data_IF_775909543466
#
_entry.id   IF_775909543466
#
_cell.length_a   1.000
_cell.length_b   1.000
_cell.length_c   1.000
_cell.angle_alpha   90.00
_cell.angle_beta   90.00
_cell.angle_gamma   90.00
#
_symmetry.space_group_name_H-M   'P 1'
#
loop_
_entity.id
_entity.type
_entity.pdbx_description
1 polymer ?
#
# COMPACT_ATOMS: atom_id res chain seq x y z
N UNK A 1 17.39 -16.80 -5.95
CA UNK A 1 17.40 -15.82 -4.63
C UNK A 1 17.52 -14.45 -5.61
N UNK A 2 16.27 -14.05 -6.27
CA UNK A 2 16.15 -12.26 -6.55
C UNK A 2 15.87 -11.40 -5.45
N UNK A 3 16.33 -10.71 -5.45
CA UNK A 3 15.70 -9.48 -4.36
C UNK A 3 15.40 -8.40 -4.90
N UNK A 4 14.42 -8.03 -4.44
CA UNK A 4 13.91 -6.50 -4.26
C UNK A 4 14.63 -5.51 -3.20
N UNK A 5 15.17 -4.51 -3.47
CA UNK A 5 15.62 -3.49 -2.59
C UNK A 5 15.08 -1.84 -2.85
N UNK A 6 13.91 -1.78 -1.95
CA UNK A 6 13.44 -0.09 -1.96
C UNK A 6 14.13 0.60 -1.00
N UNK A 7 14.38 1.74 -2.01
CA UNK A 7 15.48 2.70 -1.53
C UNK A 7 14.62 3.74 -1.19
N UNK A 8 13.69 4.08 0.14
CA UNK A 8 12.63 4.98 0.53
C UNK A 8 13.36 6.09 0.62
N UNK A 9 14.31 6.74 0.34
CA UNK A 9 14.59 8.09 0.48
C UNK A 9 13.59 9.32 0.20
N UNK A 10 12.48 8.74 -0.19
CA UNK A 10 11.41 9.99 -0.93
C UNK A 10 9.81 9.68 -0.28
N UNK A 11 10.34 8.65 0.59
CA UNK A 11 8.83 8.05 1.40
C UNK A 11 8.51 6.83 0.65
N UNK A 12 7.19 6.21 1.10
CA UNK A 12 6.47 5.20 -0.43
C UNK A 12 5.15 5.13 0.73
N UNK A 13 4.24 5.07 -0.82
CA UNK A 13 2.63 4.87 -0.93
C UNK A 13 2.75 3.43 -1.42
N UNK A 14 1.14 3.13 -1.39
CA UNK A 14 0.94 1.95 -2.03
C UNK A 14 0.90 2.35 -3.94
N UNK A 15 0.29 3.13 -4.67
CA UNK A 15 0.41 3.11 -5.30
C UNK A 15 2.15 3.49 -6.31
N UNK A 16 3.30 3.91 -4.96
CA UNK A 16 4.67 4.50 -5.47
C UNK A 16 5.06 2.56 -5.96
N UNK A 17 4.97 1.90 -4.73
CA UNK A 17 5.33 0.48 -4.85
C UNK A 17 4.80 -0.34 -6.37
N UNK A 18 3.48 0.39 -6.48
CA UNK A 18 3.51 -0.23 -8.10
C UNK A 18 4.13 0.41 -9.52
N UNK A 19 4.27 1.55 -9.19
CA UNK A 19 5.25 2.27 -9.46
C UNK A 19 6.58 2.12 -10.05
N UNK A 20 6.88 1.57 -8.76
CA UNK A 20 8.45 0.96 -9.19
C UNK A 20 8.65 -0.21 -9.67
N UNK A 21 7.59 -1.18 -9.09
CA UNK A 21 7.82 -2.37 -9.89
C UNK A 21 7.42 -2.27 -11.03
N UNK A 22 6.63 -1.94 -11.81
CA UNK A 22 6.50 -0.99 -13.68
C UNK A 22 7.80 -0.77 -13.91
N UNK A 23 8.14 0.30 -13.15
CA UNK A 23 9.57 0.59 -13.99
C UNK A 23 10.55 -0.43 -13.56
N UNK A 24 10.66 -1.52 -12.61
CA UNK A 24 11.73 -2.69 -12.64
C UNK A 24 11.63 -3.42 -14.26
N UNK A 25 9.95 -3.23 -14.61
CA UNK A 25 10.03 -4.39 -15.49
C UNK A 25 8.60 -5.42 -15.95
N UNK A 26 7.84 -5.10 -14.75
CA UNK A 26 6.58 -5.53 -14.55
C UNK A 26 5.75 -4.69 -15.83
N UNK A 27 4.97 -5.70 -16.95
CA UNK A 27 3.51 -5.04 -17.59
C UNK A 27 2.71 -5.01 -17.05
N UNK A 28 2.04 -3.74 -17.51
CA UNK A 28 0.94 -3.52 -16.86
C UNK A 28 0.02 -4.45 -17.00
N UNK A 29 -0.13 -4.92 -18.66
CA UNK A 29 -1.12 -5.85 -19.23
C UNK A 29 -1.31 -7.43 -17.84
N UNK A 30 -0.08 -7.23 -17.83
CA UNK A 30 0.04 -9.11 -16.62
C UNK A 30 -0.52 -8.45 -15.46
N UNK A 31 0.26 -7.06 -14.59
CA UNK A 31 -0.81 -6.98 -13.40
C UNK A 31 -2.19 -7.19 -13.48
N UNK A 32 -2.59 -5.77 -14.49
CA UNK A 32 -4.23 -6.28 -14.72
C UNK A 32 -4.66 -7.25 -14.97
N UNK A 33 -4.44 -8.49 -15.97
CA UNK A 33 -4.70 -9.63 -16.07
C UNK A 33 -4.69 -10.18 -14.60
N UNK A 34 -3.50 -10.12 -13.38
CA UNK A 34 -3.46 -10.91 -12.30
C UNK A 34 -4.76 -10.40 -11.78
N UNK A 35 -4.51 -8.92 -11.46
CA UNK A 35 -5.78 -8.07 -10.62
C UNK A 35 -7.42 -8.21 -10.74
N UNK A 36 -7.60 -8.60 -12.28
CA UNK A 36 -8.95 -9.42 -12.59
C UNK A 36 -9.40 -10.60 -11.93
N UNK A 37 -8.34 -11.29 -11.24
CA UNK A 37 -8.61 -12.39 -10.51
C UNK A 37 -9.40 -12.71 -8.92
N UNK A 38 -9.09 -10.84 -8.46
CA UNK A 38 -9.74 -10.39 -7.68
C UNK A 38 -11.47 -10.74 -7.42
N UNK A 39 -12.18 -10.73 -8.97
CA UNK A 39 -13.31 -10.33 -9.41
C UNK A 39 -14.40 -9.12 -8.55
N UNK A 40 -13.33 -7.88 -8.05
CA UNK A 40 -13.79 -6.65 -7.72
C UNK A 40 -14.05 -5.78 -8.91
N UNK A 41 -15.03 -5.31 -9.07
CA UNK A 41 -15.42 -3.95 -10.26
C UNK A 41 -14.84 -2.59 -9.69
N UNK A 42 -15.48 -1.42 -10.85
CA UNK A 42 -15.37 -0.09 -9.71
C UNK A 42 -14.06 0.53 -9.58
N UNK A 43 -12.92 -0.12 -10.45
CA UNK A 43 -11.36 0.69 -10.46
C UNK A 43 -11.21 0.28 -11.99
N UNK A 44 -10.21 1.40 -12.39
CA UNK A 44 -9.15 1.36 -13.62
C UNK A 44 -7.52 1.90 -12.53
N UNK A 45 -7.07 0.97 -13.47
CA UNK A 45 -5.55 1.37 -12.72
C UNK A 45 -4.88 2.01 -14.19
N UNK A 46 -3.86 3.13 -14.45
CA UNK A 46 -3.24 3.79 -15.15
C UNK A 46 -1.73 4.23 -14.42
N UNK A 47 -1.00 4.07 -15.76
CA UNK A 47 0.41 4.06 -15.57
C UNK A 47 0.83 4.91 -16.67
N UNK A 48 1.80 5.77 -16.14
CA UNK A 48 2.50 7.01 -16.95
C UNK A 48 3.91 6.93 -16.62
N UNK A 49 4.68 6.99 -17.84
CA UNK A 49 5.88 7.43 -17.34
C UNK A 49 6.05 8.93 -17.06
N UNK A 50 6.36 10.15 -16.15
CA UNK A 50 6.56 11.19 -15.40
C UNK A 50 8.11 11.60 -15.26
N UNK A 51 8.31 13.17 -15.13
CA UNK A 51 9.61 13.31 -15.03
C UNK A 51 9.08 14.45 -13.66
N UNK A 52 9.80 14.16 -12.87
CA UNK A 52 9.35 14.85 -10.88
C UNK A 52 10.89 15.50 -11.04
N UNK A 53 11.01 16.69 -11.16
CA UNK A 53 12.31 18.05 -11.43
C UNK A 53 13.19 17.42 -11.66
N UNK A 54 13.16 16.47 -13.45
CA UNK A 54 14.40 15.80 -14.56
C UNK A 54 14.23 14.44 -14.32
N UNK A 55 14.04 13.85 -13.08
CA UNK A 55 14.04 12.27 -12.62
C UNK A 55 12.99 11.58 -13.38
N UNK A 56 12.98 10.38 -13.95
CA UNK A 56 11.80 9.96 -15.08
C UNK A 56 11.73 8.69 -13.45
N UNK A 57 10.16 8.51 -13.69
CA UNK A 57 9.91 7.20 -12.88
C UNK A 57 8.61 7.34 -13.62
N UNK A 58 7.28 6.18 -12.99
CA UNK A 58 6.19 5.55 -13.33
C UNK A 58 5.47 6.06 -12.19
N UNK A 59 4.47 6.92 -12.54
CA UNK A 59 3.14 7.27 -11.83
C UNK A 59 1.79 6.38 -12.15
N UNK A 60 1.58 5.62 -10.93
CA UNK A 60 0.47 4.52 -10.79
C UNK A 60 -0.85 5.24 -10.35
N UNK A 61 -1.68 5.73 -11.22
CA UNK A 61 -3.51 5.98 -10.54
C UNK A 61 -4.41 4.67 -10.38
N UNK A 62 -4.49 4.50 -9.06
CA UNK A 62 -5.67 4.10 -9.31
C UNK A 62 -7.16 4.74 -9.02
N UNK A 63 -7.83 4.80 -10.35
CA UNK A 63 -9.06 5.42 -10.30
C UNK A 63 -10.40 4.41 -9.81
N UNK A 64 -10.96 4.64 -8.49
CA UNK A 64 -11.77 4.22 -8.34
C UNK A 64 -13.33 5.09 -8.55
N UNK A 65 -14.55 4.39 -9.04
CA UNK A 65 -15.71 4.57 -9.09
C UNK A 65 -16.58 5.45 -8.37
N UNK A 66 -16.71 4.78 -6.94
CA UNK A 66 -17.30 4.72 -5.52
C UNK A 66 -15.64 5.14 -4.67
N UNK A 67 -15.89 6.89 -4.31
CA UNK A 67 -15.00 7.56 -3.06
C UNK A 67 -15.62 6.44 -1.55
N UNK A 68 -14.79 6.39 -0.85
CA UNK A 68 -15.32 5.53 0.31
C UNK A 68 -16.38 4.87 1.13
N UNK A 69 -16.08 3.74 -0.08
CA UNK A 69 -16.69 2.56 0.72
C UNK A 69 -16.42 2.05 1.93
N UNK A 70 -16.76 2.25 2.80
CA UNK A 70 -16.26 1.65 4.24
C UNK A 70 -16.13 -0.51 4.15
N UNK A 71 -15.26 -0.51 4.90
CA UNK A 71 -14.95 -2.21 4.84
C UNK A 71 -14.18 -2.59 6.44
N UNK A 72 -14.76 -3.76 6.46
CA UNK A 72 -13.64 -4.15 7.65
C UNK A 72 -12.86 -5.17 7.29
N UNK A 73 -11.99 -5.64 8.00
CA UNK A 73 -11.11 -6.44 8.00
C UNK A 73 -11.33 -7.80 6.78
N UNK A 74 -13.01 -8.42 7.48
CA UNK A 74 -13.34 -9.48 7.16
C UNK A 74 -13.47 -9.93 5.95
N UNK A 75 -14.58 -8.01 5.18
CA UNK A 75 -14.77 -8.26 3.31
C UNK A 75 -13.65 -8.40 3.35
N UNK A 76 -12.30 -7.44 3.31
CA UNK A 76 -10.95 -7.51 2.78
C UNK A 76 -10.96 -9.04 2.48
N UNK A 77 -10.62 -9.67 3.31
CA UNK A 77 -9.98 -11.11 3.58
C UNK A 77 -10.93 -12.13 2.87
N UNK A 78 -12.32 -11.91 3.17
CA UNK A 78 -13.33 -12.70 2.32
C UNK A 78 -13.08 -12.20 0.47
N UNK A 79 -12.94 -11.24 -0.16
CA UNK A 79 -12.38 -11.11 -1.20
C UNK A 79 -11.08 -11.61 -1.47
N UNK A 80 -10.45 -11.57 -0.56
CA UNK A 80 -8.99 -11.98 -1.24
C UNK A 80 -9.03 -13.56 -1.34
N UNK A 81 -9.87 -13.90 -0.14
CA UNK A 81 -9.79 -15.49 -0.17
C UNK A 81 -10.25 -16.05 -1.35
N UNK A 82 -11.85 -15.68 -1.58
CA UNK A 82 -12.64 -15.79 -3.10
C UNK A 82 -11.97 -15.91 -4.28
N UNK A 83 -10.80 -15.07 -4.40
CA UNK A 83 -10.41 -14.67 -5.66
C UNK A 83 -8.92 -15.83 -6.50
N UNK A 84 -9.33 -15.67 -7.70
CA UNK A 84 -8.15 -16.63 -8.46
C UNK A 84 -6.70 -16.47 -8.26
N UNK A 85 -6.52 -15.56 -6.98
CA UNK A 85 -5.09 -15.34 -6.53
C UNK A 85 -4.44 -16.71 -6.18
N UNK A 86 -2.66 -16.94 -6.47
CA UNK A 86 -2.25 -17.81 -5.44
C UNK A 86 -2.17 -17.70 -3.95
N UNK A 87 -2.41 -19.04 -3.82
CA UNK A 87 -2.30 -19.08 -2.05
C UNK A 87 -1.50 -18.26 -1.33
N UNK A 88 0.17 -18.30 -1.57
CA UNK A 88 1.51 -17.55 -1.03
C UNK A 88 0.84 -15.82 -0.83
N UNK A 89 -0.11 -15.58 -2.11
CA UNK A 89 -0.24 -13.96 -2.75
C UNK A 89 -1.52 -14.07 -1.56
N UNK A 90 -2.45 -14.95 -1.59
CA UNK A 90 -3.69 -15.02 -0.54
C UNK A 90 -2.87 -14.42 0.79
N UNK A 91 -2.31 -15.28 1.14
CA UNK A 91 -1.47 -15.44 2.58
C UNK A 91 -0.69 -14.17 2.55
N UNK A 92 0.05 -13.10 1.95
CA UNK A 92 0.57 -12.53 2.04
C UNK A 92 0.24 -11.16 2.03
N UNK A 93 -0.96 -11.50 1.38
CA UNK A 93 -1.76 -9.73 1.33
C UNK A 93 -2.85 -9.81 2.58
N UNK A 94 -3.15 -11.17 2.97
CA UNK A 94 -3.62 -11.03 4.47
C UNK A 94 -2.93 -10.93 5.69
N UNK A 95 -1.70 -11.11 5.26
CA UNK A 95 -0.71 -10.61 6.61
C UNK A 95 -0.56 -8.62 6.75
N UNK A 96 -0.54 -8.79 5.22
CA UNK A 96 -0.49 -7.18 5.44
C UNK A 96 -1.79 -6.38 5.65
N UNK A 97 -2.86 -6.74 5.25
CA UNK A 97 -4.26 -6.04 5.75
C UNK A 97 -4.65 -6.12 7.02
N UNK A 98 -4.09 -7.33 7.93
CA UNK A 98 -4.15 -7.64 9.53
C UNK A 98 -3.19 -6.77 10.09
N UNK A 99 -2.03 -6.51 9.46
CA UNK A 99 -0.97 -5.50 10.25
C UNK A 99 -1.47 -4.08 9.87
N UNK A 100 -2.62 -3.65 8.75
CA UNK A 100 -3.31 -2.25 8.83
C UNK A 100 -4.50 -1.86 9.65
N UNK A 101 -5.45 -3.43 9.99
CA UNK A 101 -5.80 -3.24 10.87
C UNK A 101 -5.48 -3.29 12.27
N UNK A 102 -4.29 -4.00 13.14
CA UNK A 102 -4.21 -3.81 14.20
C UNK A 102 -3.52 -2.47 14.39
N UNK A 103 -3.20 -1.79 13.38
CA UNK A 103 -2.92 0.01 13.75
C UNK A 103 -3.83 0.50 13.63
N UNK A 104 -4.82 0.50 12.77
CA UNK A 104 -5.93 1.20 13.10
C UNK A 104 -6.94 0.52 14.66
N UNK A 105 -7.31 -0.07 15.02
CA UNK A 105 -7.46 -0.70 15.65
C UNK A 105 -7.18 -0.28 17.01
N UNK A 106 -5.50 -0.11 17.15
CA UNK A 106 -5.18 0.70 18.38
C UNK A 106 -4.68 1.99 18.38
N UNK A 107 -5.35 2.69 17.13
CA UNK A 107 -5.37 4.49 16.89
C UNK A 107 -6.89 4.80 17.88
N UNK A 108 -7.77 4.13 16.96
CA UNK A 108 -9.42 4.07 17.41
C UNK A 108 -9.69 3.00 18.64
N UNK A 109 -8.75 2.34 19.78
CA UNK A 109 -8.74 1.34 21.04
C UNK A 109 -10.30 1.02 21.22
N UNK A 110 -10.44 0.09 19.35
CA UNK A 110 -11.62 -1.09 19.75
C UNK A 110 -10.89 -2.68 19.66
N UNK A 111 -11.49 -3.31 19.26
CA UNK A 111 -10.97 -4.76 19.00
C UNK A 111 -10.82 -4.94 17.31
N UNK A 112 -9.64 -5.53 17.28
CA UNK A 112 -9.49 -5.16 15.35
C UNK A 112 -10.82 -6.02 14.65
N UNK A 113 -11.54 -7.19 15.12
CA UNK A 113 -12.60 -7.21 14.85
C UNK A 113 -14.22 -6.46 14.28
N UNK A 114 -14.01 -5.85 15.34
CA UNK A 114 -14.69 -3.74 15.32
C UNK A 114 -14.12 -2.78 14.43
N UNK A 115 -13.16 -3.67 13.89
CA UNK A 115 -12.39 -1.82 12.83
C UNK A 115 -13.20 -1.88 11.61
N UNK A 116 -13.56 -0.47 11.45
CA UNK A 116 -14.22 -0.13 10.02
C UNK A 116 -12.91 0.96 9.30
N UNK A 117 -12.47 0.21 8.62
CA UNK A 117 -11.54 1.69 7.76
C UNK A 117 -12.00 2.68 7.23
N UNK A 118 -11.42 3.52 7.39
CA UNK A 118 -11.93 4.93 7.05
C UNK A 118 -11.53 5.06 5.85
N UNK A 119 -10.07 4.79 5.57
CA UNK A 119 -9.55 5.56 4.40
C UNK A 119 -8.31 4.68 3.73
N UNK A 120 -8.30 3.19 4.64
CA UNK A 120 -7.71 2.14 4.12
C UNK A 120 -8.30 1.44 3.52
N UNK A 121 -9.60 1.11 3.52
CA UNK A 121 -10.28 -0.14 3.28
C UNK A 121 -11.04 0.26 1.58
N UNK A 122 -11.08 1.27 0.83
CA UNK A 122 -11.10 1.37 -0.15
C UNK A 122 -10.70 0.88 -1.67
N UNK A 123 -10.93 0.30 -2.55
CA UNK A 123 -10.74 -0.57 -3.52
C UNK A 123 -9.28 0.07 -4.11
N UNK A 124 -8.86 1.41 -3.79
CA UNK A 124 -7.61 1.53 -4.47
C UNK A 124 -6.61 0.79 -3.30
N UNK A 125 -6.65 0.97 -1.92
CA UNK A 125 -5.94 0.21 -1.34
C UNK A 125 -5.94 -1.58 -1.06
N UNK A 126 -6.72 -1.65 -1.51
CA UNK A 126 -6.91 -3.02 -2.29
C UNK A 126 -6.04 -3.46 -3.25
N UNK A 127 -6.17 -2.59 -4.08
CA UNK A 127 -5.37 -2.62 -5.17
C UNK A 127 -3.32 -2.04 -5.36
N UNK A 128 -3.57 -1.41 -4.16
CA UNK A 128 -2.31 -1.03 -4.24
C UNK A 128 -1.34 -2.51 -3.61
N UNK A 129 -2.34 -3.19 -2.41
CA UNK A 129 -1.84 -3.96 -1.61
C UNK A 129 -1.86 -5.67 -2.41
N UNK A 130 -2.69 -5.64 -3.24
CA UNK A 130 -2.77 -7.44 -3.97
C UNK A 130 -1.70 -7.21 -5.21
N UNK A 131 -1.71 -6.09 -5.71
CA UNK A 131 -1.02 -5.26 -7.33
C UNK A 131 0.27 -5.51 -6.57
N UNK A 132 0.66 -4.90 -5.49
CA UNK A 132 2.36 -5.08 -4.94
C UNK A 132 2.62 -6.18 -4.60
N UNK A 133 2.01 -7.03 -4.25
CA UNK A 133 2.27 -8.29 -3.56
C UNK A 133 2.01 -9.57 -4.97
N UNK A 134 1.50 -9.46 -5.79
CA UNK A 134 1.46 -9.87 -7.28
C UNK A 134 2.40 -9.62 -8.23
N UNK A 135 2.91 -8.55 -8.31
CA UNK A 135 3.83 -7.36 -8.86
C UNK A 135 5.26 -8.82 -8.48
N UNK A 136 5.10 -8.38 -7.09
CA UNK A 136 6.76 -8.99 -6.63
C UNK A 136 6.89 -10.50 -7.23
N UNK A 137 5.94 -11.84 -7.04
CA UNK A 137 5.49 -12.74 -7.55
C UNK A 137 6.05 -13.06 -9.17
N UNK A 138 5.18 -12.01 -9.80
CA UNK A 138 4.91 -12.04 -11.16
C UNK A 138 6.98 -11.51 -11.40
N UNK A 139 7.32 -11.17 -11.09
CA UNK A 139 8.85 -10.34 -11.19
C UNK A 139 9.87 -11.65 -10.47
N UNK A 140 8.91 -12.69 -9.93
CA UNK A 140 9.80 -13.73 -9.13
C UNK A 140 10.76 -13.18 -8.18
N UNK A 141 10.69 -12.45 -7.81
CA UNK A 141 11.68 -11.23 -5.94
C UNK A 141 10.74 -12.35 -4.85
N UNK A 142 12.54 -12.62 -4.75
CA UNK A 142 11.89 -13.67 -3.06
C UNK A 142 12.12 -13.24 -1.87
N UNK A 143 12.94 -12.09 -2.25
CA UNK A 143 12.77 -12.02 -0.75
C UNK A 143 13.17 -9.94 -0.79
N UNK A 144 12.25 -8.50 0.16
CA UNK A 144 12.26 -7.73 0.41
C UNK A 144 13.06 -7.01 1.26
N UNK A 145 13.75 -5.98 1.12
CA UNK A 145 14.80 -5.40 2.38
C UNK A 145 14.01 -3.67 1.43
N UNK A 146 14.75 -2.77 2.71
CA UNK A 146 14.46 -1.59 2.34
C UNK A 146 15.29 -0.68 3.18
N UNK A 147 15.59 0.66 2.66
CA UNK A 147 16.23 1.62 3.54
C UNK A 147 15.15 2.25 4.64
N UNK A 148 16.00 2.95 5.58
CA UNK A 148 15.36 3.65 6.69
C UNK A 148 14.11 4.12 5.90
N UNK A 149 12.38 4.48 6.77
CA UNK A 149 12.11 5.40 6.27
C UNK A 149 11.88 6.61 6.27
N UNK A 150 11.69 7.30 5.18
CA UNK A 150 11.83 9.05 5.47
C UNK A 150 9.95 9.45 5.66
N UNK A 151 9.99 9.47 6.91
CA UNK A 151 9.02 10.60 7.68
C UNK A 151 9.09 12.08 7.40
N UNK A 152 8.06 12.37 6.52
CA UNK A 152 7.27 13.78 6.31
C UNK A 152 7.43 14.37 7.90
N UNK A 153 6.80 15.83 7.34
CA UNK A 153 5.76 16.29 8.64
C UNK A 153 4.73 17.35 8.14
N UNK A 154 3.96 18.18 8.79
CA UNK A 154 3.01 19.19 8.87
C UNK A 154 1.51 18.31 8.77
N UNK A 155 0.67 19.01 8.50
CA UNK A 155 -0.64 18.25 8.91
C UNK A 155 -1.30 17.81 7.15
N UNK A 156 -2.22 16.82 6.99
CA UNK A 156 -2.91 16.47 5.86
C UNK A 156 -4.04 16.51 6.43
N UNK A 157 -5.38 16.71 5.42
CA UNK A 157 -6.46 16.50 5.90
C UNK A 157 -6.96 14.99 5.25
N UNK A 158 -7.94 14.72 5.63
CA UNK A 158 -8.81 13.02 6.09
C UNK A 158 -9.74 13.11 6.51
N UNK A 159 -10.12 11.53 6.44
CA UNK A 159 -11.66 11.75 6.76
C UNK A 159 -11.95 11.75 8.39
N UNK A 160 -10.57 12.02 8.87
CA UNK A 160 -10.96 12.46 10.44
C UNK A 160 -10.28 14.11 10.58
N UNK A 161 -10.96 14.88 9.11
CA UNK A 161 -10.58 16.12 9.39
C UNK A 161 -8.74 16.13 9.32
N UNK A 162 -8.53 17.25 9.90
CA UNK A 162 -6.99 18.02 9.80
C UNK A 162 -6.15 16.93 10.73
N UNK A 163 -5.07 15.90 10.13
CA UNK A 163 -4.54 15.05 11.39
C UNK A 163 -2.56 15.72 11.13
N UNK A 164 -1.83 15.46 11.78
CA UNK A 164 -0.71 15.88 11.66
C UNK A 164 -0.21 14.33 10.75
N UNK A 165 1.17 14.63 10.10
CA UNK A 165 1.70 13.80 9.57
C UNK A 165 3.14 13.98 10.09
N UNK A 166 3.11 12.40 10.30
CA UNK A 166 2.60 10.90 9.93
C UNK A 166 1.45 10.79 10.30
N UNK A 167 1.04 9.97 9.80
CA UNK A 167 -1.01 9.62 10.16
C UNK A 167 -0.74 8.63 11.64
N UNK A 168 -1.60 8.75 12.45
CA UNK A 168 -1.45 7.46 13.89
C UNK A 168 -1.22 6.29 13.08
N UNK A 169 -2.25 6.37 12.28
CA UNK A 169 -1.84 4.84 11.50
C UNK A 169 -0.48 4.44 11.27
N UNK A 170 0.13 5.35 10.36
CA UNK A 170 1.57 5.26 9.91
C UNK A 170 2.94 5.45 10.89
N UNK A 171 2.07 5.98 12.21
CA UNK A 171 3.25 5.75 13.03
C UNK A 171 3.25 4.47 14.07
N UNK A 172 1.50 3.67 13.81
CA UNK A 172 1.85 2.44 14.72
C UNK A 172 2.66 1.55 14.10
N UNK A 173 2.38 1.26 12.37
CA UNK A 173 2.92 0.60 11.38
C UNK A 173 4.31 0.63 11.83
N UNK A 174 5.07 1.79 11.79
CA UNK A 174 6.63 2.05 11.58
C UNK A 174 7.09 1.94 13.04
N UNK A 175 6.86 1.38 14.05
CA UNK A 175 7.55 0.98 15.04
C UNK A 175 8.06 0.01 15.34
N UNK A 176 9.06 0.32 15.67
CA UNK A 176 10.55 -0.55 15.63
C UNK A 176 11.05 -0.63 14.47
N UNK A 177 10.69 0.10 13.60
CA UNK A 177 11.32 -0.14 12.07
C UNK A 177 12.40 0.97 11.93
N UNK A 178 13.49 0.97 11.47
CA UNK A 178 14.12 2.05 11.46
C UNK A 178 13.29 3.31 10.92
N UNK A 179 13.49 4.66 11.09
CA UNK A 179 12.95 6.06 10.57
C UNK A 179 13.66 7.02 10.78
N UNK A 180 13.72 7.69 9.57
CA UNK A 180 14.47 9.11 9.77
C UNK A 180 13.25 10.58 9.62
N UNK A 181 13.79 11.59 9.82
CA UNK A 181 13.24 13.05 9.23
C UNK A 181 13.71 13.84 8.75
N UNK A 182 13.12 14.84 8.01
CA UNK A 182 13.64 15.93 7.52
C UNK A 182 12.66 17.09 7.66
N UNK A 183 13.23 17.81 7.20
CA UNK A 183 12.47 19.37 7.00
C UNK A 183 11.34 19.43 5.71
N UNK A 184 10.78 18.78 5.66
CA UNK A 184 9.83 17.82 4.43
C UNK A 184 8.53 18.20 4.76
N UNK A 185 7.61 19.37 4.41
CA UNK A 185 6.10 19.49 4.86
C UNK A 185 5.44 18.29 3.98
N UNK A 186 5.19 17.67 3.68
CA UNK A 186 4.43 16.67 3.31
C UNK A 186 4.25 15.53 3.75
N UNK A 187 3.00 14.77 3.22
CA UNK A 187 3.28 12.60 3.90
C UNK A 187 4.16 12.21 2.47
N UNK A 188 4.97 11.79 3.27
CA UNK A 188 5.91 10.85 2.39
C UNK A 188 5.64 9.22 2.78
N UNK A 189 5.31 8.85 4.05
CA UNK A 189 4.67 7.68 4.08
C UNK A 189 3.32 7.68 4.41
N UNK A 190 2.82 6.80 3.50
CA UNK A 190 1.71 7.03 3.62
C UNK A 190 0.85 5.52 4.57
N UNK A 191 -0.27 5.15 5.17
CA UNK A 191 -0.20 4.10 5.66
C UNK A 191 -0.17 2.72 5.02
N UNK A 192 -0.91 2.68 3.89
CA UNK A 192 -0.37 1.53 2.84
C UNK A 192 1.03 1.28 2.09
N UNK A 193 1.71 2.23 1.91
CA UNK A 193 3.04 1.86 1.86
C UNK A 193 3.15 1.66 3.13
N UNK A 194 3.14 2.18 4.33
CA UNK A 194 4.21 1.56 5.55
C UNK A 194 3.55 -0.01 5.47
N UNK A 195 2.19 -0.03 5.50
CA UNK A 195 2.14 -1.63 5.27
C UNK A 195 2.35 -2.37 4.97
N UNK A 196 2.68 -2.05 3.36
CA UNK A 196 3.29 -3.29 2.59
C UNK A 196 4.68 -3.34 3.15
N UNK A 197 5.15 -2.25 3.39
CA UNK A 197 6.86 -2.13 3.33
C UNK A 197 7.13 -2.98 4.88
N UNK A 198 7.00 -2.47 6.09
CA UNK A 198 7.14 -3.25 7.01
C UNK A 198 6.41 -4.47 7.32
N UNK A 199 5.65 -5.49 6.78
CA UNK A 199 5.21 -6.63 6.36
C UNK A 199 6.54 -7.61 5.84
N UNK A 200 6.78 -6.58 4.40
CA UNK A 200 7.89 -7.89 3.26
C UNK A 200 9.03 -7.65 3.55
N UNK A 201 9.74 -6.55 4.50
CA UNK A 201 11.17 -5.94 4.62
C UNK A 201 11.52 -6.10 5.64
#
# INVERSE_FOLDING_TARGET
>A
MKIAYFDCFSGISGNMVLGALLDLGLELGALKEALAGLEVSGYEIEARKVLKRHIAGTLVDVKVQEEGVKRHLDDILEIIEKSALPEDVKETCGRIFTRLAEAEARVHRVDIKDIHFHEVGGIDAIVDVVGSVVGLKLLGIEEVYSSPLHLGRGCGECAHGKLPVPAPATLELVKGVPVYGRDIEAELVTPTGAAIITTLA
#
